data_IF_358999619693
#
_entry.id   IF_358999619693
#
_cell.length_a   1.000
_cell.length_b   1.000
_cell.length_c   1.000
_cell.angle_alpha   90.00
_cell.angle_beta   90.00
_cell.angle_gamma   90.00
#
_symmetry.space_group_name_H-M   'P 1'
#
loop_
_entity.id
_entity.type
_entity.pdbx_description
1 polymer ?
#
# COMPACT_ATOMS: atom_id res chain seq x y z
N UNK A 1 36.21 5.65 0.97
CA UNK A 1 35.37 4.81 1.75
C UNK A 1 34.36 5.29 1.57
N UNK A 2 32.80 4.30 1.65
CA UNK A 2 31.67 4.50 2.35
C UNK A 2 31.48 4.61 3.66
N UNK A 3 30.77 5.84 4.48
CA UNK A 3 30.02 5.90 5.52
C UNK A 3 28.28 5.51 5.48
N UNK A 4 28.09 5.19 6.22
CA UNK A 4 26.52 4.30 6.36
C UNK A 4 25.76 5.16 7.60
N UNK A 5 25.14 6.00 7.57
CA UNK A 5 24.21 6.36 9.05
C UNK A 5 22.79 6.15 8.56
N UNK A 6 21.70 5.68 9.19
CA UNK A 6 20.44 5.23 9.52
C UNK A 6 19.74 6.19 10.37
N UNK A 7 18.16 6.37 9.90
CA UNK A 7 17.68 7.06 10.62
C UNK A 7 16.32 6.32 10.60
N UNK A 8 15.29 5.78 11.88
CA UNK A 8 14.12 5.34 11.75
C UNK A 8 12.91 6.58 11.54
N UNK A 9 12.12 6.58 11.67
CA UNK A 9 10.93 7.10 10.76
C UNK A 9 9.83 6.64 11.22
N UNK A 10 9.36 4.85 11.70
CA UNK A 10 8.45 4.70 12.31
C UNK A 10 6.93 4.79 11.37
N UNK A 11 6.98 4.44 9.85
CA UNK A 11 6.14 4.53 9.00
C UNK A 11 5.23 6.42 8.99
N UNK A 12 5.85 6.93 9.79
CA UNK A 12 5.50 8.64 10.16
C UNK A 12 6.04 10.01 8.84
N UNK A 13 5.59 10.09 8.10
CA UNK A 13 6.21 11.59 7.20
C UNK A 13 6.44 12.61 7.90
N UNK A 14 6.05 13.17 8.77
CA UNK A 14 6.77 14.48 9.40
C UNK A 14 7.93 13.73 10.24
N UNK A 15 7.69 12.90 10.85
CA UNK A 15 9.38 11.82 11.27
C UNK A 15 10.44 11.15 10.19
N UNK A 16 9.69 10.97 8.44
CA UNK A 16 10.48 11.11 8.03
C UNK A 16 11.25 12.45 7.50
N UNK A 17 10.75 12.81 7.34
CA UNK A 17 10.84 14.80 6.90
C UNK A 17 12.47 15.18 8.27
N UNK A 18 12.30 14.64 9.15
CA UNK A 18 12.78 14.79 10.93
C UNK A 18 14.28 14.43 10.45
N UNK A 19 14.56 12.71 10.04
CA UNK A 19 14.98 12.06 9.80
C UNK A 19 15.51 12.20 8.99
N UNK A 20 15.47 12.47 7.78
CA UNK A 20 16.25 12.99 6.51
C UNK A 20 17.17 14.50 6.81
N UNK A 21 16.35 15.67 7.56
CA UNK A 21 17.47 16.75 8.12
C UNK A 21 18.43 16.21 8.96
N UNK A 22 18.22 15.06 10.10
CA UNK A 22 19.32 14.62 10.53
C UNK A 22 20.27 14.19 9.69
N UNK A 23 20.02 12.96 8.82
CA UNK A 23 21.12 12.87 8.02
C UNK A 23 21.86 13.84 6.50
N UNK A 24 21.14 15.15 6.52
CA UNK A 24 21.63 16.60 5.92
C UNK A 24 22.69 17.07 6.92
N UNK A 25 22.55 16.97 7.77
CA UNK A 25 23.61 17.71 8.82
C UNK A 25 24.69 16.96 9.38
N UNK A 26 24.43 15.50 9.28
CA UNK A 26 25.50 14.27 9.44
C UNK A 26 26.71 14.71 8.02
N UNK A 27 26.02 15.44 7.02
CA UNK A 27 26.73 15.57 5.82
C UNK A 27 26.48 14.77 4.71
N UNK A 28 25.33 13.81 4.89
CA UNK A 28 24.92 12.76 3.47
C UNK A 28 24.97 13.81 2.14
N UNK A 29 25.34 12.50 1.43
CA UNK A 29 25.48 13.21 -0.49
C UNK A 29 24.70 12.27 -0.70
N UNK A 30 24.36 11.38 -0.75
CA UNK A 30 23.07 10.19 -1.29
C UNK A 30 22.19 10.24 -0.23
N UNK A 31 21.10 9.87 -0.49
CA UNK A 31 19.65 9.29 0.18
C UNK A 31 19.47 8.25 -0.59
N UNK A 32 19.07 7.02 0.46
CA UNK A 32 19.05 5.74 -0.19
C UNK A 32 17.51 5.25 0.98
N UNK A 33 16.68 5.49 0.70
CA UNK A 33 15.69 5.50 1.24
C UNK A 33 14.13 5.68 1.01
N UNK A 34 12.82 5.58 1.71
CA UNK A 34 12.01 5.79 1.81
C UNK A 34 11.38 4.67 2.15
N UNK A 35 10.70 3.87 2.92
CA UNK A 35 10.05 2.36 2.55
C UNK A 35 8.46 2.85 2.33
N UNK A 36 8.25 3.21 2.94
CA UNK A 36 6.42 3.52 2.96
C UNK A 36 6.45 4.55 1.77
N UNK A 37 4.86 4.84 1.08
CA UNK A 37 4.73 5.65 -0.34
C UNK A 37 4.64 6.95 0.40
N UNK A 38 4.23 7.16 1.96
CA UNK A 38 4.00 8.51 2.03
C UNK A 38 4.94 9.29 2.86
N UNK A 39 5.90 8.85 3.39
CA UNK A 39 7.20 8.86 3.85
C UNK A 39 8.04 9.62 2.96
N UNK A 40 7.98 8.26 1.57
CA UNK A 40 9.21 8.83 0.22
C UNK A 40 8.45 10.03 -0.14
N UNK A 41 7.21 10.32 -0.62
CA UNK A 41 6.51 11.34 -1.24
C UNK A 41 7.66 13.03 -0.29
N UNK A 42 7.43 12.87 0.99
CA UNK A 42 7.34 13.77 1.62
C UNK A 42 9.28 13.95 1.66
N UNK A 43 9.31 12.88 2.14
CA UNK A 43 11.15 13.19 2.26
C UNK A 43 11.60 13.68 0.59
N UNK A 44 11.34 13.24 -0.76
CA UNK A 44 11.58 13.53 -1.92
C UNK A 44 11.45 15.20 -2.19
N UNK A 45 9.96 15.57 -2.07
CA UNK A 45 9.33 16.45 -1.59
C UNK A 45 10.52 17.76 -0.73
N UNK A 46 10.62 17.61 0.48
CA UNK A 46 11.41 18.15 1.52
C UNK A 46 13.20 18.42 0.75
N UNK A 47 13.77 17.04 0.29
CA UNK A 47 15.17 17.09 -0.43
C UNK A 47 14.98 17.93 -1.80
N UNK A 48 14.23 18.41 -2.33
CA UNK A 48 13.99 19.29 -3.69
C UNK A 48 14.53 20.29 -3.60
N UNK A 49 14.72 21.21 -2.45
CA UNK A 49 15.42 22.54 -2.05
C UNK A 49 16.95 22.24 -1.82
N UNK A 50 17.46 20.99 -1.68
CA UNK A 50 18.41 20.16 -1.09
C UNK A 50 19.47 19.76 -2.52
N UNK A 51 19.04 20.02 -3.00
CA UNK A 51 19.37 19.30 -4.74
C UNK A 51 20.40 17.84 -4.37
N UNK A 52 19.45 17.11 -3.44
CA UNK A 52 19.64 15.88 -3.52
C UNK A 52 19.52 14.40 -3.91
N UNK A 53 20.45 14.18 -4.27
CA UNK A 53 20.28 12.80 -5.70
C UNK A 53 19.29 11.55 -4.04
N UNK A 54 18.37 11.02 -4.55
CA UNK A 54 17.32 10.12 -4.08
C UNK A 54 17.49 8.91 -4.59
N UNK A 55 18.05 7.73 -4.10
CA UNK A 55 17.71 6.69 -4.80
C UNK A 55 16.28 5.75 -3.74
N UNK A 56 15.07 5.97 -4.19
CA UNK A 56 13.72 5.45 -3.59
C UNK A 56 14.00 3.99 -3.82
N UNK A 57 13.59 2.68 -2.48
CA UNK A 57 13.53 1.80 -2.76
C UNK A 57 12.36 0.78 -3.34
N UNK A 58 11.53 1.55 -2.17
CA UNK A 58 9.88 0.58 -2.11
C UNK A 58 8.71 1.33 -2.06
N UNK A 59 8.54 2.71 -2.02
CA UNK A 59 7.81 3.43 -2.07
C UNK A 59 7.17 3.16 -3.43
N UNK A 60 6.18 2.77 -3.73
CA UNK A 60 5.22 2.37 -4.81
C UNK A 60 4.49 3.47 -5.43
N UNK A 61 3.47 3.88 -4.83
CA UNK A 61 2.87 5.35 -4.93
C UNK A 61 3.32 6.07 -6.40
N UNK A 62 2.89 6.11 -7.42
CA UNK A 62 3.20 6.77 -8.67
C UNK A 62 3.84 8.56 -8.15
N UNK A 63 3.40 9.02 -7.05
CA UNK A 63 3.99 10.46 -6.97
C UNK A 63 5.28 10.78 -5.72
N UNK A 64 5.42 9.29 -5.65
CA UNK A 64 6.90 9.41 -4.54
C UNK A 64 7.95 10.03 -5.29
N UNK A 65 7.89 10.27 -6.46
CA UNK A 65 9.38 10.97 -6.83
C UNK A 65 8.91 11.89 -7.95
N UNK A 66 7.76 12.28 -8.02
CA UNK A 66 7.37 13.34 -8.99
C UNK A 66 7.75 14.94 -8.57
N UNK A 67 8.11 15.58 -9.16
CA UNK A 67 8.29 17.18 -9.24
C UNK A 67 9.69 17.16 -8.47
N UNK A 68 10.89 16.10 -8.62
CA UNK A 68 12.09 16.31 -8.07
C UNK A 68 12.40 15.00 -9.29
N UNK A 69 13.56 16.10 -10.28
CA UNK A 69 14.32 15.21 -11.16
C UNK A 69 15.46 14.50 -10.61
N UNK A 70 15.80 14.66 -9.13
CA UNK A 70 17.18 14.14 -8.97
C UNK A 70 16.54 12.72 -8.11
N UNK A 71 15.14 12.56 -7.69
CA UNK A 71 14.80 11.23 -7.09
C UNK A 71 14.51 10.31 -8.14
N UNK A 72 14.73 9.07 -8.16
CA UNK A 72 15.09 7.73 -8.77
C UNK A 72 14.26 6.77 -7.96
N UNK A 73 13.80 6.12 -8.77
CA UNK A 73 13.32 4.41 -8.03
C UNK A 73 13.49 3.32 -8.90
N UNK A 74 13.47 2.06 -8.00
CA UNK A 74 13.99 1.08 -8.48
C UNK A 74 12.84 0.27 -8.19
N UNK A 75 11.81 0.46 -7.25
CA UNK A 75 10.57 -1.05 -7.37
C UNK A 75 9.97 -0.38 -8.42
N UNK A 76 8.67 -1.02 -8.79
CA UNK A 76 7.14 -0.38 -9.68
C UNK A 76 6.57 0.42 -9.29
N UNK A 77 5.45 0.94 -10.03
CA UNK A 77 4.57 1.56 -9.89
C UNK A 77 2.81 0.86 -8.85
N UNK A 78 2.33 1.62 -8.40
CA UNK A 78 1.41 1.41 -7.58
C UNK A 78 -0.04 1.03 -9.14
N UNK A 79 0.16 1.90 -10.16
CA UNK A 79 -0.55 1.93 -11.27
C UNK A 79 -0.48 0.20 -11.69
N UNK A 80 0.46 -0.07 -11.96
CA UNK A 80 1.42 -1.20 -12.45
C UNK A 80 0.70 -2.29 -11.48
N UNK A 81 0.91 -2.45 -10.25
CA UNK A 81 -0.01 -3.45 -9.81
C UNK A 81 -1.00 -3.44 -9.57
N UNK A 82 -2.23 -1.98 -9.48
CA UNK A 82 -3.33 -2.34 -9.80
C UNK A 82 -3.78 -2.80 -11.14
N UNK A 83 -3.39 -2.51 -12.04
CA UNK A 83 -3.61 -2.87 -13.86
C UNK A 83 -3.55 -4.65 -13.62
N UNK A 84 -2.57 -5.02 -12.98
CA UNK A 84 -1.92 -6.53 -12.88
C UNK A 84 -3.15 -7.25 -12.06
N UNK A 85 -3.74 -6.87 -11.17
CA UNK A 85 -4.19 -7.42 -9.80
C UNK A 85 -5.74 -7.43 -10.41
N UNK A 86 -6.22 -6.70 -11.90
CA UNK A 86 -7.46 -6.56 -12.00
C UNK A 86 -7.51 -7.72 -13.52
N UNK A 87 -6.27 -7.61 -14.35
CA UNK A 87 -6.17 -8.92 -15.15
C UNK A 87 -5.72 -10.13 -14.69
N UNK A 88 -5.00 -10.19 -13.72
CA UNK A 88 -4.91 -11.30 -13.17
C UNK A 88 -6.35 -12.28 -12.64
N UNK A 89 -7.19 -11.46 -12.20
CA UNK A 89 -8.83 -11.72 -11.67
C UNK A 89 -9.57 -12.59 -13.17
N UNK A 90 -9.03 -11.83 -13.95
CA UNK A 90 -9.88 -11.53 -15.05
C UNK A 90 -9.46 -13.19 -16.30
N UNK A 91 -8.07 -13.14 -16.54
CA UNK A 91 -7.39 -14.14 -17.06
C UNK A 91 -7.65 -15.08 -16.47
N UNK A 92 -7.72 -15.22 -15.04
CA UNK A 92 -7.61 -16.61 -14.33
C UNK A 92 -8.78 -17.10 -13.88
N UNK A 93 -10.19 -16.26 -14.43
CA UNK A 93 -11.42 -16.86 -14.17
C UNK A 93 -11.34 -16.62 -12.64
N UNK A 94 -10.85 -15.83 -11.25
CA UNK A 94 -11.03 -16.00 -10.57
C UNK A 94 -12.51 -15.53 -9.67
N UNK A 95 -12.99 -14.15 -10.23
CA UNK A 95 -14.03 -14.01 -10.01
C UNK A 95 -14.21 -12.99 -10.53
N UNK A 96 -15.73 -12.62 -11.17
CA UNK A 96 -16.19 -11.52 -12.02
C UNK A 96 -16.92 -10.57 -11.10
N UNK A 97 -17.15 -10.73 -9.98
CA UNK A 97 -17.21 -9.85 -9.28
C UNK A 97 -16.45 -9.42 -7.20
N UNK A 98 -15.90 -8.87 -7.30
CA UNK A 98 -14.79 -8.34 -6.03
C UNK A 98 -15.38 -7.50 -5.49
N UNK A 99 -14.75 -8.08 -3.71
CA UNK A 99 -14.99 -7.01 -2.53
C UNK A 99 -13.84 -6.17 -2.46
N UNK A 100 -13.88 -4.80 -2.14
CA UNK A 100 -12.47 -4.15 -1.69
C UNK A 100 -12.68 -3.41 -0.63
N UNK A 101 -11.72 -3.64 0.49
CA UNK A 101 -11.40 -2.67 1.53
C UNK A 101 -9.76 -2.06 1.14
N UNK A 102 -10.04 -0.83 1.37
CA UNK A 102 -9.11 0.21 1.17
C UNK A 102 -8.76 1.47 2.06
N UNK A 103 -7.32 2.11 2.26
CA UNK A 103 -7.29 3.36 3.39
C UNK A 103 -7.20 4.20 2.60
N UNK A 104 -8.44 5.16 2.61
CA UNK A 104 -8.70 6.64 2.02
C UNK A 104 -7.59 7.34 2.10
N UNK A 105 -6.98 7.81 3.53
CA UNK A 105 -5.98 8.48 3.97
C UNK A 105 -4.57 8.00 3.53
N UNK A 106 -4.30 7.14 2.71
CA UNK A 106 -3.17 6.20 2.71
C UNK A 106 -2.95 6.42 1.23
N UNK A 107 -1.70 6.90 0.73
CA UNK A 107 -1.24 7.54 -0.75
C UNK A 107 -1.03 5.88 -1.70
N UNK A 108 -0.46 4.79 -0.73
CA UNK A 108 -0.25 3.61 -1.23
C UNK A 108 -1.65 2.97 -1.50
N UNK A 109 -2.25 3.02 -0.77
CA UNK A 109 -3.50 2.41 -0.89
C UNK A 109 -4.65 2.92 -2.09
N UNK A 110 -4.90 4.01 -1.42
CA UNK A 110 -5.59 5.01 -2.36
C UNK A 110 -5.21 5.03 -3.75
N UNK A 111 -4.48 5.17 -4.38
CA UNK A 111 -3.29 4.89 -5.59
C UNK A 111 -3.74 3.23 -6.41
N UNK A 112 -3.18 2.38 -5.71
CA UNK A 112 -3.54 0.79 -5.79
C UNK A 112 -4.65 0.43 -6.22
N UNK A 113 -5.90 0.94 -5.32
CA UNK A 113 -7.50 1.39 -5.68
C UNK A 113 -7.15 1.60 -6.87
N UNK A 114 -7.37 2.94 -7.09
CA UNK A 114 -8.01 3.78 -8.17
C UNK A 114 -7.40 3.11 -9.51
N UNK A 115 -6.29 2.92 -9.52
CA UNK A 115 -5.26 1.81 -10.57
C UNK A 115 -6.66 0.29 -10.96
N UNK A 116 -6.54 0.03 -10.07
CA UNK A 116 -7.67 -1.26 -9.67
C UNK A 116 -8.86 -1.27 -10.46
N UNK A 117 -9.63 0.05 -9.89
CA UNK A 117 -10.47 0.10 -10.76
C UNK A 117 -10.70 0.79 -11.51
N UNK A 118 -10.00 1.34 -12.37
CA UNK A 118 -9.79 1.67 -13.48
C UNK A 118 -9.40 0.78 -14.56
N UNK A 119 -8.75 -0.12 -14.36
CA UNK A 119 -8.63 -1.63 -14.77
C UNK A 119 -9.95 -2.26 -14.73
N UNK A 120 -10.70 -2.55 -13.90
CA UNK A 120 -12.09 -3.17 -14.05
C UNK A 120 -12.93 -3.00 -14.31
N UNK A 121 -13.15 -1.86 -14.30
CA UNK A 121 -13.74 -1.40 -15.47
C UNK A 121 -13.62 -1.81 -17.51
N UNK A 122 -12.40 -1.91 -17.75
CA UNK A 122 -12.18 -2.06 -18.95
C UNK A 122 -12.16 -3.37 -19.15
N UNK A 123 -11.69 -4.55 -18.04
CA UNK A 123 -11.64 -5.94 -18.31
C UNK A 123 -13.10 -6.64 -17.69
N UNK A 124 -13.86 -6.17 -17.64
CA UNK A 124 -15.30 -6.04 -17.20
C UNK A 124 -15.98 -7.02 -15.78
N UNK A 125 -14.45 -6.68 -14.51
CA UNK A 125 -14.34 -7.05 -13.70
C UNK A 125 -15.54 -6.25 -12.70
N UNK A 126 -16.83 -6.87 -11.84
CA UNK A 126 -17.42 -5.87 -11.27
C UNK A 126 -17.15 -5.92 -9.66
N UNK A 127 -17.04 -4.32 -9.39
CA UNK A 127 -16.51 -4.20 -7.70
C UNK A 127 -18.17 -3.97 -7.72
N UNK A 128 -18.49 -4.91 -6.44
CA UNK A 128 -19.39 -5.86 -6.19
C UNK A 128 -19.58 -4.32 -4.75
N UNK A 129 -18.80 -4.38 -3.47
CA UNK A 129 -18.52 -3.94 -2.81
C UNK A 129 -17.35 -2.78 -2.25
N UNK A 130 -17.24 -2.14 -2.18
CA UNK A 130 -16.24 -1.03 -1.75
C UNK A 130 -16.00 -0.49 -0.36
N UNK A 131 -15.56 -1.18 0.78
CA UNK A 131 -15.19 -0.36 1.94
C UNK A 131 -14.20 -0.02 2.48
N UNK A 132 -14.40 1.70 3.10
CA UNK A 132 -12.90 2.18 3.90
C UNK A 132 -12.54 2.09 4.81
N UNK A 133 -11.35 3.06 5.21
CA UNK A 133 -10.94 3.51 6.80
C UNK A 133 -9.88 4.48 6.11
N UNK A 134 -9.74 4.92 7.50
CA UNK A 134 -8.49 5.64 7.71
C UNK A 134 -7.77 5.35 9.00
N UNK A 135 -5.88 5.84 8.82
CA UNK A 135 -5.23 5.48 10.40
C UNK A 135 -6.29 5.81 11.78
N UNK A 136 -7.03 6.27 11.42
CA UNK A 136 -7.48 6.54 12.66
C UNK A 136 -8.64 5.93 13.35
N UNK A 137 -8.98 4.77 12.19
CA UNK A 137 -10.03 3.58 12.23
C UNK A 137 -9.46 2.57 12.15
N UNK A 138 -8.28 2.16 12.08
CA UNK A 138 -7.81 0.84 11.74
C UNK A 138 -7.51 0.04 12.65
N UNK A 139 -8.23 0.18 13.81
CA UNK A 139 -7.99 -0.63 14.73
C UNK A 139 -9.81 -1.87 14.51
N UNK A 140 -10.57 -1.10 14.45
CA UNK A 140 -11.96 -1.87 14.28
C UNK A 140 -12.39 -1.77 12.76
N UNK A 141 -12.23 -2.89 12.37
CA UNK A 141 -12.93 -3.55 11.01
C UNK A 141 -13.96 -4.56 11.08
N UNK A 142 -15.11 -4.12 11.94
CA UNK A 142 -16.29 -5.03 12.30
C UNK A 142 -17.47 -4.73 11.41
N UNK A 143 -17.65 -3.36 11.04
CA UNK A 143 -18.63 -2.91 10.16
C UNK A 143 -18.06 -3.57 8.35
N UNK A 144 -16.92 -3.12 8.28
CA UNK A 144 -16.16 -3.54 6.56
C UNK A 144 -16.39 -4.94 6.49
N UNK A 145 -15.79 -5.89 7.71
CA UNK A 145 -16.38 -7.26 7.73
C UNK A 145 -17.77 -7.61 7.37
N UNK A 146 -18.52 -7.24 8.00
CA UNK A 146 -19.97 -7.34 7.84
C UNK A 146 -20.42 -6.89 6.01
N UNK A 147 -19.93 -5.99 5.95
CA UNK A 147 -20.40 -5.48 4.18
C UNK A 147 -19.93 -6.48 3.70
N UNK A 148 -18.73 -6.47 3.93
CA UNK A 148 -18.15 -7.45 2.54
C UNK A 148 -18.85 -8.87 2.54
N UNK A 149 -18.67 -9.32 3.83
CA UNK A 149 -19.34 -10.78 3.90
C UNK A 149 -20.22 -10.71 3.53
N UNK A 150 -21.35 -10.33 3.87
CA UNK A 150 -22.65 -9.96 3.60
C UNK A 150 -22.98 -9.33 1.84
N UNK A 151 -22.12 -8.82 0.75
CA UNK A 151 -22.21 -9.05 -0.14
C UNK A 151 -21.93 -10.25 -1.40
N UNK A 152 -21.59 -11.25 -0.60
CA UNK A 152 -21.13 -12.46 -1.32
C UNK A 152 -20.22 -12.72 -2.26
N UNK A 153 -19.17 -11.69 -2.10
CA UNK A 153 -18.12 -12.16 -3.18
C UNK A 153 -17.24 -13.05 -2.78
N UNK A 154 -16.62 -13.76 -3.85
CA UNK A 154 -15.80 -14.58 -3.70
C UNK A 154 -14.25 -14.30 -3.53
N UNK A 155 -13.74 -13.43 -4.22
CA UNK A 155 -12.40 -12.59 -3.91
C UNK A 155 -13.12 -11.27 -3.07
N UNK A 156 -12.10 -11.10 -1.89
CA UNK A 156 -11.70 -9.49 -1.49
C UNK A 156 -10.56 -9.07 -1.71
N UNK A 157 -10.09 -7.54 -2.72
CA UNK A 157 -8.87 -7.28 -2.71
C UNK A 157 -8.89 -6.22 -1.69
N UNK A 158 -7.30 -6.59 -1.13
CA UNK A 158 -6.85 -5.65 -0.18
C UNK A 158 -5.28 -4.88 -0.59
N UNK A 159 -5.67 -3.52 -0.90
CA UNK A 159 -4.50 -3.01 -1.50
C UNK A 159 -4.30 -1.99 0.16
N UNK A 160 -3.66 -2.65 0.90
CA UNK A 160 -3.44 -2.52 2.23
C UNK A 160 -2.23 -2.90 2.81
N UNK A 161 -1.81 -1.99 4.34
CA UNK A 161 -0.51 -2.79 4.74
C UNK A 161 -0.90 -4.22 5.60
N UNK A 162 0.41 -4.79 5.72
CA UNK A 162 0.57 -6.30 6.19
C UNK A 162 -0.36 -5.38 8.29
N UNK A 163 -0.02 -4.86 8.31
CA UNK A 163 -0.35 -4.80 9.93
C UNK A 163 -2.20 -4.41 10.28
N UNK A 164 -2.73 -3.34 9.35
CA UNK A 164 -4.03 -3.10 8.81
C UNK A 164 -5.05 -4.62 8.34
N UNK A 165 -4.09 -5.10 7.19
CA UNK A 165 -4.36 -6.41 6.72
C UNK A 165 -4.68 -7.24 8.08
N UNK A 166 -3.81 -7.72 8.70
CA UNK A 166 -3.46 -8.46 9.67
C UNK A 166 -5.05 -8.36 10.69
N UNK A 167 -5.24 -7.48 11.44
CA UNK A 167 -6.49 -6.69 12.36
C UNK A 167 -7.54 -7.34 11.11
N UNK A 168 -7.50 -7.03 10.51
CA UNK A 168 -9.08 -7.05 9.26
C UNK A 168 -9.20 -8.52 9.28
N UNK A 169 -8.25 -9.48 8.82
CA UNK A 169 -8.31 -10.80 8.61
C UNK A 169 -8.59 -11.61 10.27
N UNK A 170 -7.95 -11.31 11.08
CA UNK A 170 -8.20 -11.41 12.42
C UNK A 170 -10.03 -11.09 12.89
N UNK A 171 -10.48 -10.32 11.93
CA UNK A 171 -11.46 -9.68 12.69
C UNK A 171 -12.58 -10.65 11.69
N UNK A 172 -12.28 -11.20 10.23
CA UNK A 172 -13.09 -11.79 9.47
C UNK A 172 -13.35 -12.77 9.89
N UNK A 173 -12.34 -14.00 10.77
CA UNK A 173 -12.32 -14.93 10.99
C UNK A 173 -13.66 -15.80 11.26
N UNK A 174 -14.11 -16.90 10.43
CA UNK A 174 -15.30 -17.18 10.21
C UNK A 174 -16.45 -15.81 10.28
N UNK A 175 -16.71 -15.07 9.61
CA UNK A 175 -17.35 -14.19 8.73
C UNK A 175 -17.67 -14.71 7.28
N UNK A 176 -16.89 -15.29 6.73
CA UNK A 176 -17.01 -15.59 5.49
C UNK A 176 -17.10 -16.85 5.19
N UNK A 177 -17.57 -17.07 3.84
CA UNK A 177 -17.62 -18.58 3.46
C UNK A 177 -16.36 -18.70 3.22
N UNK A 178 -16.09 -20.54 3.38
CA UNK A 178 -14.26 -20.86 3.02
C UNK A 178 -13.89 -21.02 1.84
N UNK A 179 -14.89 -20.76 0.42
CA UNK A 179 -13.88 -20.40 -0.54
C UNK A 179 -14.05 -18.81 -0.93
N UNK A 180 -13.81 -17.86 0.37
CA UNK A 180 -13.59 -17.09 -0.45
C UNK A 180 -12.22 -16.53 0.16
N UNK A 181 -11.66 -15.95 -1.08
CA UNK A 181 -9.95 -15.81 -1.09
C UNK A 181 -9.76 -13.64 -0.52
N UNK A 182 -9.01 -13.69 0.06
CA UNK A 182 -8.06 -12.63 0.19
C UNK A 182 -7.16 -12.27 -0.43
N UNK A 183 -6.56 -10.82 -1.39
CA UNK A 183 -6.03 -10.91 -1.99
C UNK A 183 -5.50 -9.48 -2.43
N UNK A 184 -3.83 -9.60 -2.28
CA UNK A 184 -3.55 -8.16 -2.05
C UNK A 184 -2.05 -7.95 -2.91
N UNK A 185 -1.79 -6.35 -2.83
CA UNK A 185 -1.10 -6.15 -3.42
C UNK A 185 0.61 -6.63 -2.54
N UNK A 186 2.25 -5.68 -2.52
CA UNK A 186 3.15 -5.72 -2.23
C UNK A 186 3.04 -5.78 -0.56
N UNK A 187 2.44 -4.63 -0.27
CA UNK A 187 2.17 -4.41 1.19
C UNK A 187 1.48 -5.11 1.92
N UNK A 188 1.55 -6.51 1.27
CA UNK A 188 0.58 -7.42 2.46
C UNK A 188 2.72 -8.52 2.73
N UNK A 189 3.43 -8.13 2.03
CA UNK A 189 4.40 -9.06 2.71
C UNK A 189 4.66 -8.50 4.33
N UNK A 190 5.08 -9.94 4.38
CA UNK A 190 5.47 -10.39 5.68
C UNK A 190 3.84 -10.85 6.74
N UNK A 191 2.59 -10.93 6.05
CA UNK A 191 1.47 -10.74 6.58
C UNK A 191 1.29 -12.81 6.98
N UNK A 192 1.63 -12.95 6.39
CA UNK A 192 2.00 -14.79 6.76
C UNK A 192 2.81 -14.80 8.61
N UNK A 193 3.56 -14.08 8.95
CA UNK A 193 4.10 -13.82 10.23
C UNK A 193 3.23 -13.46 11.32
N UNK A 194 2.15 -12.34 10.84
CA UNK A 194 0.93 -11.52 11.57
C UNK A 194 -0.37 -12.41 11.71
N UNK A 195 -0.42 -13.12 10.83
CA UNK A 195 -1.93 -14.17 10.94
C UNK A 195 -1.55 -15.26 11.59
N UNK A 196 -2.54 -16.31 12.65
CA UNK A 196 -2.64 -17.34 12.92
C UNK A 196 -2.54 -18.51 11.48
N UNK A 197 -2.37 -19.41 11.47
CA UNK A 197 -2.37 -20.28 10.38
C UNK A 197 -4.02 -20.96 9.87
N UNK A 198 -4.88 -20.50 10.69
CA UNK A 198 -6.27 -20.86 11.28
C UNK A 198 -7.21 -19.60 10.50
N UNK A 199 -6.58 -18.24 9.87
CA UNK A 199 -6.79 -17.12 9.60
C UNK A 199 -7.18 -16.97 8.28
#
# INVERSE_FOLDING_TARGET
QLELSAQGSQGDPESAVAAYGKLMDWGMNVFLGGVLSGETASVVAAAKADDMFIMETTGSADKCIDGNDKAFRICFYDSYQGTAAANYLKDNALADEVGVLYQSDNDYSAGLYNAFVAECEKTGVTIKETQTFTAATATDFSTQVNALANSGVKVVFLPIYAEEASTFLTQAKGKFAEDVYFFGGDGLDGILGKVSQDV
#
